data_IF_952329159158
#
_entry.id   IF_952329159158
#
_cell.length_a   1.000
_cell.length_b   1.000
_cell.length_c   1.000
_cell.angle_alpha   90.00
_cell.angle_beta   90.00
_cell.angle_gamma   90.00
#
_symmetry.space_group_name_H-M   'P 1'
#
loop_
_entity.id
_entity.type
_entity.pdbx_description
1 polymer ?
#
# COMPACT_ATOMS: atom_id res chain seq x y z
N UNK A 1 -1.87 1.44 4.09
CA UNK A 1 -2.23 2.36 4.99
C UNK A 1 -0.90 3.10 5.56
N UNK A 2 -0.99 3.99 6.25
CA UNK A 2 0.06 5.00 6.41
C UNK A 2 0.88 4.67 7.54
N UNK A 3 2.13 4.70 7.36
CA UNK A 3 3.19 4.11 8.41
C UNK A 3 4.67 3.23 8.43
N UNK A 4 3.41 2.29 7.15
CA UNK A 4 3.92 0.64 6.86
C UNK A 4 4.91 0.75 6.07
N UNK A 5 5.55 1.79 5.72
CA UNK A 5 6.40 1.85 4.96
C UNK A 5 6.55 1.40 3.63
N UNK A 6 5.80 1.48 2.88
CA UNK A 6 5.34 0.97 1.43
C UNK A 6 5.91 1.31 0.20
N UNK A 7 6.06 2.97 0.36
CA UNK A 7 6.79 3.74 -0.71
C UNK A 7 8.54 3.34 -0.66
N UNK A 8 8.90 3.07 0.50
CA UNK A 8 10.13 2.95 0.84
C UNK A 8 10.40 2.07 0.49
N UNK A 9 9.67 0.73 0.64
CA UNK A 9 10.15 -0.40 0.04
C UNK A 9 10.16 -0.55 -1.32
N UNK A 10 8.85 0.22 -1.98
CA UNK A 10 8.68 -0.02 -3.27
C UNK A 10 10.26 0.79 -3.86
N UNK A 11 10.87 1.57 -3.65
CA UNK A 11 11.73 2.94 -4.04
C UNK A 11 12.90 1.94 -3.56
N UNK A 12 13.19 0.89 -2.77
CA UNK A 12 14.62 -0.09 -2.40
C UNK A 12 13.88 -1.10 -3.48
N UNK A 13 13.22 -1.62 -3.45
CA UNK A 13 12.66 -2.96 -4.65
C UNK A 13 12.57 -2.09 -6.00
N UNK A 14 12.85 -0.51 -6.59
CA UNK A 14 13.58 -0.53 -7.37
C UNK A 14 14.55 -0.44 -7.85
N UNK A 15 15.63 0.56 -6.66
CA UNK A 15 16.96 0.39 -6.35
C UNK A 15 17.47 -0.92 -6.79
N UNK A 16 16.72 -2.44 -6.64
CA UNK A 16 17.18 -3.75 -7.21
C UNK A 16 16.73 -4.28 -8.29
N UNK A 17 16.47 -3.27 -8.89
CA UNK A 17 16.29 -3.60 -10.73
C UNK A 17 14.90 -4.36 -10.77
N UNK A 18 14.07 -4.44 -9.70
CA UNK A 18 12.39 -4.75 -10.29
C UNK A 18 11.61 -3.44 -10.51
N UNK A 19 10.47 -3.74 -11.54
CA UNK A 19 9.41 -3.26 -11.82
C UNK A 19 8.36 -2.48 -10.69
N UNK A 20 8.55 -1.24 -10.35
CA UNK A 20 7.88 -0.97 -9.04
C UNK A 20 6.76 -0.25 -9.28
N UNK A 21 5.52 -0.01 -8.96
CA UNK A 21 4.58 1.19 -9.27
C UNK A 21 4.05 1.65 -7.89
N UNK A 22 4.04 2.82 -7.06
CA UNK A 22 3.37 3.50 -6.37
C UNK A 22 1.96 4.10 -6.90
N UNK A 23 0.72 3.77 -6.38
CA UNK A 23 -0.58 4.12 -6.59
C UNK A 23 -1.25 5.03 -6.09
N UNK A 24 -0.38 5.67 -5.14
CA UNK A 24 -0.72 7.01 -4.55
C UNK A 24 -0.01 8.55 -5.50
N UNK A 25 -0.56 8.36 -6.97
CA UNK A 25 -0.07 9.38 -7.84
C UNK A 25 -1.47 9.41 -8.68
N UNK A 26 -1.26 10.94 -9.32
CA UNK A 26 -2.54 11.09 -10.40
C UNK A 26 -2.17 10.32 -11.47
N UNK A 27 -1.38 9.60 -11.74
CA UNK A 27 -1.16 9.00 -12.65
C UNK A 27 -2.14 7.10 -13.04
N UNK A 28 -2.09 6.97 -11.56
CA UNK A 28 -2.85 5.84 -10.99
C UNK A 28 -4.27 5.82 -10.46
N UNK A 29 -4.60 7.11 -9.59
CA UNK A 29 -5.34 7.03 -8.72
C UNK A 29 -6.25 8.25 -9.40
N UNK A 30 -7.80 8.30 -8.61
CA UNK A 30 -8.36 9.57 -8.88
C UNK A 30 -9.29 9.95 -7.94
N UNK A 31 -10.30 11.05 -7.77
CA UNK A 31 -11.12 11.21 -6.99
C UNK A 31 -12.48 10.51 -7.44
N UNK A 32 -13.27 10.14 -7.10
CA UNK A 32 -14.86 9.57 -7.58
C UNK A 32 -15.41 9.87 -6.33
N UNK A 33 -17.05 10.22 -6.47
CA UNK A 33 -18.10 9.96 -5.16
C UNK A 33 -18.12 8.66 -4.64
N UNK A 34 -18.50 8.32 -3.65
CA UNK A 34 -18.99 6.71 -3.14
C UNK A 34 -20.37 6.94 -2.96
N UNK A 35 -21.04 6.18 -3.20
CA UNK A 35 -22.89 5.82 -3.18
C UNK A 35 -23.10 6.86 -1.99
N UNK A 36 -22.41 6.96 -0.68
CA UNK A 36 -23.12 7.82 0.74
C UNK A 36 -22.60 9.56 0.25
N UNK A 37 -21.81 9.87 -1.08
CA UNK A 37 -21.86 11.08 -1.13
C UNK A 37 -20.01 11.59 -0.89
N UNK A 38 -19.20 10.69 -0.40
CA UNK A 38 -18.05 11.11 0.59
C UNK A 38 -16.95 10.85 -0.87
N UNK A 39 -15.80 11.75 -0.78
CA UNK A 39 -14.60 11.42 -1.85
C UNK A 39 -14.32 9.98 -1.81
N UNK A 40 -13.73 9.49 -2.45
CA UNK A 40 -12.82 8.10 -2.37
C UNK A 40 -11.78 8.24 -3.50
N UNK A 41 -10.51 8.09 -3.38
CA UNK A 41 -9.12 8.02 -3.76
C UNK A 41 -9.22 6.97 -4.84
N UNK A 42 -9.57 6.40 -5.77
CA UNK A 42 -9.71 5.04 -5.93
C UNK A 42 -8.31 4.75 -7.31
N UNK A 43 -8.23 3.62 -7.47
CA UNK A 43 -7.37 3.28 -8.67
C UNK A 43 -8.25 3.53 -10.51
N UNK A 44 -7.60 3.96 -11.17
CA UNK A 44 -7.65 3.99 -12.64
C UNK A 44 -7.49 2.35 -13.20
N UNK A 45 -8.57 2.54 -13.63
CA UNK A 45 -8.92 0.70 -13.69
C UNK A 45 -8.56 0.04 -14.82
N UNK A 46 -8.67 1.64 -15.70
CA UNK A 46 -7.75 1.01 -17.46
C UNK A 46 -6.76 1.03 -17.71
N UNK A 47 -5.50 1.99 -16.49
CA UNK A 47 -4.21 2.22 -16.89
C UNK A 47 -4.00 1.18 -16.11
N UNK A 48 -4.41 0.37 -14.65
CA UNK A 48 -4.14 -0.49 -14.02
C UNK A 48 -4.12 -2.24 -14.82
N UNK A 49 -5.37 -2.10 -15.70
CA UNK A 49 -5.63 -3.29 -16.11
C UNK A 49 -4.58 -3.44 -17.22
N UNK A 50 -4.06 -2.04 -18.00
CA UNK A 50 -2.96 -2.16 -19.31
C UNK A 50 -1.47 -2.63 -18.86
N UNK A 51 -1.32 -2.25 -17.48
CA UNK A 51 0.20 -2.34 -16.53
C UNK A 51 0.23 -3.90 -16.46
N UNK A 52 -1.17 -4.51 -15.40
CA UNK A 52 -1.11 -6.20 -15.53
C UNK A 52 -0.67 -6.87 -16.00
N UNK A 53 -1.64 -6.67 -17.74
CA UNK A 53 -1.84 -7.39 -18.92
C UNK A 53 -0.57 -7.12 -19.51
N UNK A 54 -0.05 -5.94 -19.57
CA UNK A 54 1.36 -5.66 -20.01
C UNK A 54 2.39 -6.14 -19.45
N UNK A 55 2.57 -6.35 -18.08
CA UNK A 55 3.52 -6.74 -17.64
C UNK A 55 4.21 -8.19 -17.79
N UNK A 56 5.61 -8.65 -18.54
CA UNK A 56 5.64 -10.37 -18.72
C UNK A 56 6.82 -10.46 -18.50
N UNK A 57 8.28 -9.79 -18.23
CA UNK A 57 9.49 -10.04 -18.11
C UNK A 57 9.77 -9.39 -16.49
N UNK A 58 10.54 -9.94 -15.59
CA UNK A 58 11.09 -10.07 -14.50
C UNK A 58 9.59 -9.59 -13.05
N UNK A 59 9.89 -8.81 -12.11
CA UNK A 59 8.72 -9.04 -10.95
C UNK A 59 8.31 -7.60 -10.99
N UNK A 60 6.73 -7.29 -11.00
CA UNK A 60 5.90 -6.56 -10.71
C UNK A 60 6.40 -6.48 -9.16
N UNK A 61 5.83 -5.09 -8.80
CA UNK A 61 5.74 -4.91 -6.96
C UNK A 61 5.01 -3.37 -7.42
N UNK A 62 3.23 -3.59 -7.26
CA UNK A 62 2.13 -2.18 -7.14
C UNK A 62 1.87 -2.25 -5.75
N UNK A 63 2.03 -0.83 -5.26
CA UNK A 63 1.71 -0.48 -3.93
C UNK A 63 0.54 0.73 -3.89
N UNK A 64 -0.35 0.24 -2.93
CA UNK A 64 -1.51 0.92 -2.64
C UNK A 64 -2.61 0.01 -1.65
N UNK A 65 -3.41 1.22 -1.45
CA UNK A 65 -4.60 0.58 -0.43
C UNK A 65 -5.54 1.81 -0.72
N UNK A 66 -6.65 0.91 -1.96
CA UNK A 66 -7.97 1.46 -2.58
C UNK A 66 -8.65 0.50 -2.11
N UNK A 67 -10.08 1.14 -2.53
CA UNK A 67 -11.69 0.44 -2.30
C UNK A 67 -11.79 -0.60 -3.44
N UNK A 68 -11.55 -0.46 -4.30
CA UNK A 68 -11.19 -0.72 -5.59
C UNK A 68 -10.22 -1.90 -6.03
N UNK A 69 -9.48 -1.98 -5.31
CA UNK A 69 -8.25 -2.96 -5.58
C UNK A 69 -8.57 -4.52 -5.46
N UNK A 70 -9.48 -4.52 -5.25
CA UNK A 70 -9.93 -6.17 -5.19
C UNK A 70 -10.16 -6.92 -6.05
N UNK A 71 -10.88 -5.98 -7.51
CA UNK A 71 -11.09 -6.39 -8.42
C UNK A 71 -10.25 -7.28 -9.22
N UNK A 72 -8.60 -6.14 -8.95
CA UNK A 72 -7.59 -6.84 -9.61
C UNK A 72 -6.85 -7.94 -9.00
N UNK A 73 -7.09 -8.38 -8.04
CA UNK A 73 -6.13 -9.79 -6.97
C UNK A 73 -6.33 -10.54 -7.54
N UNK A 74 -6.92 -11.36 -8.58
CA UNK A 74 -7.27 -12.81 -9.21
C UNK A 74 -6.12 -12.32 -10.37
N UNK A 75 -5.48 -11.18 -10.89
CA UNK A 75 -4.05 -10.72 -11.74
C UNK A 75 -3.04 -10.79 -10.85
N UNK A 76 -3.22 -10.67 -9.96
CA UNK A 76 -1.43 -10.94 -8.80
C UNK A 76 -1.30 -12.32 -8.32
N UNK A 77 0.17 -12.55 -8.35
CA UNK A 77 0.40 -14.27 -7.77
C UNK A 77 0.24 -13.58 -6.26
N UNK A 78 0.74 -12.60 -5.71
CA UNK A 78 0.13 -12.51 -4.00
C UNK A 78 0.22 -11.08 -3.80
N UNK A 79 -0.59 -11.18 -2.90
CA UNK A 79 -1.02 -9.87 -2.23
C UNK A 79 -0.28 -9.70 -0.66
N UNK A 80 0.57 -8.91 -0.50
CA UNK A 80 1.05 -8.73 0.75
C UNK A 80 0.78 -7.44 1.92
N UNK A 81 0.16 -8.24 2.50
CA UNK A 81 -0.17 -6.92 3.56
C UNK A 81 0.90 -6.92 4.70
N UNK A 82 1.63 -5.39 4.48
CA UNK A 82 2.50 -4.70 5.61
C UNK A 82 1.86 -4.79 6.59
N UNK A 83 2.08 -4.85 8.15
CA UNK A 83 1.34 -4.41 9.86
C UNK A 83 2.59 -4.43 10.11
N UNK A 84 2.14 -3.13 11.38
CA UNK A 84 2.71 -3.08 12.13
C UNK A 84 1.81 -2.75 13.45
N UNK A 85 2.51 -2.92 14.72
CA UNK A 85 1.64 -2.11 16.10
C UNK A 85 1.09 -0.79 15.56
N UNK A 86 -0.03 0.09 15.94
CA UNK A 86 -0.32 1.08 16.12
C UNK A 86 0.93 2.33 16.68
N UNK A 87 1.34 2.07 17.32
CA UNK A 87 2.21 2.67 18.29
C UNK A 87 3.43 3.16 17.23
N UNK A 88 4.11 2.04 16.69
CA UNK A 88 5.09 1.99 15.31
C UNK A 88 4.72 2.44 14.36
N UNK A 89 3.58 2.78 13.80
CA UNK A 89 2.80 3.16 12.74
C UNK A 89 2.41 5.19 13.14
N UNK A 90 2.51 5.16 14.33
CA UNK A 90 2.05 6.54 14.31
C UNK A 90 3.34 7.28 14.68
N UNK A 91 4.53 6.57 15.18
CA UNK A 91 6.17 7.02 16.12
C UNK A 91 6.42 7.00 14.52
N UNK A 92 6.46 6.30 13.31
CA UNK A 92 7.07 6.52 12.46
C UNK A 92 6.40 7.96 11.40
N UNK A 93 4.96 8.12 11.71
CA UNK A 93 4.23 9.20 10.83
C UNK A 93 4.72 10.43 11.60
N UNK A 94 4.79 10.56 13.37
CA UNK A 94 5.65 11.49 13.52
C UNK A 94 7.03 11.92 13.39
N UNK A 95 7.71 11.37 12.88
CA UNK A 95 8.91 11.41 12.56
C UNK A 95 9.69 11.47 11.27
N UNK A 96 8.64 11.52 10.58
CA UNK A 96 8.77 11.57 9.01
C UNK A 96 8.75 13.16 8.25
N UNK A 97 9.47 13.31 7.01
CA UNK A 97 9.72 14.69 7.14
C UNK A 97 8.88 15.08 5.76
N UNK A 98 8.74 13.76 5.11
CA UNK A 98 8.06 13.95 3.68
C UNK A 98 6.56 13.61 3.65
N UNK A 99 6.05 13.79 4.74
CA UNK A 99 4.57 14.23 5.17
C UNK A 99 3.67 13.94 6.14
N UNK A 100 3.04 15.56 5.94
CA UNK A 100 2.75 16.01 7.34
C UNK A 100 1.53 15.48 7.84
N UNK A 101 1.22 14.53 6.98
CA UNK A 101 -0.38 13.70 7.40
C UNK A 101 0.15 12.96 8.43
N UNK A 102 -1.04 12.88 9.60
CA UNK A 102 -1.37 12.10 10.53
C UNK A 102 -0.59 12.97 11.96
N UNK A 103 0.48 13.70 11.76
CA UNK A 103 1.18 14.42 12.76
C UNK A 103 0.06 15.21 13.79
N UNK A 104 -1.13 15.41 13.51
CA UNK A 104 -2.23 15.84 14.60
C UNK A 104 -3.05 15.21 14.94
N UNK A 105 -3.05 15.58 15.82
CA UNK A 105 -4.03 14.36 16.80
C UNK A 105 -5.50 14.07 16.10
N UNK A 106 -5.93 15.03 15.36
CA UNK A 106 -7.64 14.20 14.90
C UNK A 106 -7.01 13.16 13.69
N UNK A 107 -5.93 13.72 13.03
CA UNK A 107 -5.56 12.97 11.89
C UNK A 107 -5.12 11.85 12.63
N UNK A 108 -4.34 11.55 13.53
CA UNK A 108 -3.72 10.46 14.00
C UNK A 108 -5.23 9.71 14.31
N UNK A 109 -5.83 9.88 15.02
CA UNK A 109 -7.07 9.57 15.34
C UNK A 109 -8.04 8.66 14.43
N UNK A 110 -8.35 9.49 13.01
CA UNK A 110 -8.39 8.75 11.93
C UNK A 110 -7.71 7.73 11.58
N UNK A 111 -6.00 7.81 11.82
CA UNK A 111 -5.32 6.81 11.44
C UNK A 111 -6.11 5.56 11.98
N UNK A 112 -5.95 5.59 13.59
CA UNK A 112 -6.17 4.42 14.40
C UNK A 112 -7.41 3.55 14.33
N UNK A 113 -8.60 4.79 13.62
CA UNK A 113 -9.94 4.17 13.09
C UNK A 113 -9.80 3.89 12.33
N UNK A 114 -9.10 3.63 10.71
CA UNK A 114 -8.86 3.31 9.49
C UNK A 114 -8.23 1.53 10.10
N UNK A 115 -6.72 1.83 10.89
CA UNK A 115 -6.33 0.48 10.96
C UNK A 115 -7.65 -0.64 11.43
N UNK A 116 -8.51 -0.05 12.61
CA UNK A 116 -9.38 -0.92 13.32
C UNK A 116 -10.15 -1.31 12.34
N UNK A 117 -10.82 -0.88 11.16
CA UNK A 117 -12.07 -0.78 10.08
C UNK A 117 -11.31 -1.82 8.65
N UNK A 118 -9.82 -1.26 8.53
CA UNK A 118 -9.63 -1.41 7.26
C UNK A 118 -8.84 -2.76 7.37
N UNK A 119 -7.71 -2.93 8.37
CA UNK A 119 -6.53 -4.02 8.24
C UNK A 119 -7.17 -5.22 8.34
N UNK A 120 -8.55 -5.72 9.38
CA UNK A 120 -8.75 -6.59 9.12
C UNK A 120 -9.55 -7.04 7.82
N UNK A 121 -10.33 -6.16 6.94
CA UNK A 121 -10.87 -6.64 5.70
C UNK A 121 -9.22 -6.58 4.59
N UNK A 122 -7.83 -6.02 5.20
CA UNK A 122 -6.79 -6.38 3.88
C UNK A 122 -6.48 -7.74 4.23
N UNK A 123 -6.73 -8.23 5.90
CA UNK A 123 -5.96 -9.45 6.40
C UNK A 123 -6.59 -10.73 5.94
N UNK A 124 -8.23 -10.62 5.73
CA UNK A 124 -8.92 -11.57 5.65
C UNK A 124 -8.62 -11.76 4.04
N UNK A 125 -8.04 -11.17 2.68
CA UNK A 125 -7.84 -11.42 1.15
C UNK A 125 -6.47 -10.90 0.58
N UNK A 126 -5.71 -10.93 2.02
CA UNK A 126 -3.95 -11.14 1.96
C UNK A 126 -3.51 -12.69 1.89
N UNK A 127 -2.61 -12.93 0.72
CA UNK A 127 -2.10 -14.30 0.84
C UNK A 127 -0.65 -14.56 1.47
N UNK A 128 0.23 -12.94 2.59
CA UNK A 128 1.15 -12.98 3.78
C UNK A 128 0.76 -11.85 4.54
N UNK A 129 1.37 -12.13 5.21
CA UNK A 129 1.39 -10.94 6.00
C UNK A 129 2.98 -10.64 6.43
N UNK A 130 3.09 -9.27 6.08
CA UNK A 130 4.70 -9.30 6.44
C UNK A 130 4.82 -8.13 7.94
N UNK A 131 5.85 -8.84 9.18
CA UNK A 131 5.87 -7.36 9.77
C UNK A 131 6.39 -6.21 9.20
N UNK A 132 5.77 -5.21 9.16
CA UNK A 132 6.68 -3.95 8.52
C UNK A 132 7.32 -3.70 9.82
N UNK A 133 7.49 -3.89 11.14
CA UNK A 133 8.45 -2.84 12.33
C UNK A 133 9.34 -3.44 12.02
N UNK A 134 9.58 -4.21 11.35
CA UNK A 134 11.57 -5.09 10.69
C UNK A 134 11.87 -4.02 10.06
N UNK A 135 13.30 -4.23 10.36
CA UNK A 135 14.44 -3.49 9.38
C UNK A 135 13.56 -3.47 8.07
N UNK A 136 13.62 -2.46 7.18
CA UNK A 136 13.63 -2.27 6.13
C UNK A 136 13.76 -3.24 5.01
N UNK A 137 15.40 -3.84 4.85
CA UNK A 137 16.14 -4.64 4.19
C UNK A 137 15.06 -5.99 4.69
N UNK A 138 14.91 -6.49 5.75
CA UNK A 138 14.33 -7.51 6.08
C UNK A 138 12.96 -7.56 5.63
N UNK A 139 12.19 -6.18 5.52
CA UNK A 139 10.69 -5.98 4.15
C UNK A 139 11.31 -6.25 3.39
N UNK A 140 11.80 -5.76 2.66
CA UNK A 140 12.10 -5.89 1.29
C UNK A 140 12.87 -7.70 1.26
N UNK A 141 13.59 -7.98 1.62
CA UNK A 141 13.92 -9.46 1.73
C UNK A 141 12.45 -10.61 1.19
N UNK A 142 11.92 -10.27 2.64
CA UNK A 142 10.53 -11.07 2.07
C UNK A 142 9.67 -10.91 0.92
N UNK A 143 9.43 -9.34 0.72
CA UNK A 143 8.58 -9.15 -0.34
C UNK A 143 9.35 -10.04 -2.02
N UNK A 144 10.57 -10.13 -2.01
CA UNK A 144 11.66 -10.35 -3.02
C UNK A 144 11.54 -12.17 -3.02
N UNK A 145 11.00 -12.63 -1.43
CA UNK A 145 11.29 -14.13 -1.34
C UNK A 145 10.00 -14.53 -1.92
N UNK A 146 8.92 -13.66 -2.49
CA UNK A 146 7.56 -14.38 -2.88
C UNK A 146 7.51 -14.72 -4.69
N UNK A 147 8.53 -13.95 -5.05
CA UNK A 147 8.87 -14.13 -6.83
C UNK A 147 9.48 -15.20 -6.89
#
# INVERSE_FOLDING_TARGET
>A
MSGTGKSTALELLGRRGHHVVDTDTDQWSYWVSSPDGSPDWIWREAPISRLLASHKDGHLFVGGCKTNQGKFYPQFDHIALLSAPAEVLLARISSRDNNAYGKRADERALILQYLAEVEPRLRATATIEIDASAPLHQVVRQLEGLV
#
